data_IF_934005403828
#
_entry.id   IF_934005403828
#
_cell.length_a   1.000
_cell.length_b   1.000
_cell.length_c   1.000
_cell.angle_alpha   90.00
_cell.angle_beta   90.00
_cell.angle_gamma   90.00
#
_symmetry.space_group_name_H-M   'P 1'
#
loop_
_entity.id
_entity.type
_entity.pdbx_description
1 polymer ?
#
# COMPACT_ATOMS: atom_id res chain seq x y z
N UNK A 1 -1.55 0.45 -3.49
CA UNK A 1 -1.45 2.15 -2.99
C UNK A 1 -2.54 2.83 -3.53
N UNK A 2 -3.65 2.68 -4.14
CA UNK A 2 -4.94 3.04 -3.87
C UNK A 2 -5.69 2.57 -2.36
N UNK A 3 -6.02 1.05 -2.10
CA UNK A 3 -6.32 0.64 -0.72
C UNK A 3 -5.85 1.45 0.82
N UNK A 4 -4.22 1.57 0.70
CA UNK A 4 -3.48 1.97 1.62
C UNK A 4 -4.17 3.81 1.71
N UNK A 5 -4.04 4.23 0.85
CA UNK A 5 -4.28 5.71 0.18
C UNK A 5 -5.96 6.10 0.77
N UNK A 6 -6.75 4.98 0.78
CA UNK A 6 -8.04 5.23 1.15
C UNK A 6 -8.57 4.73 3.03
N UNK A 7 -7.30 4.04 3.24
CA UNK A 7 -7.22 3.70 4.56
C UNK A 7 -6.60 4.69 5.40
N UNK A 8 -5.80 6.12 4.91
CA UNK A 8 -5.92 6.89 5.69
C UNK A 8 -6.76 7.83 5.62
N UNK A 9 -7.06 8.45 7.09
CA UNK A 9 -7.82 9.50 7.17
C UNK A 9 -8.26 10.99 6.34
N UNK A 10 -9.70 11.14 6.00
CA UNK A 10 -9.88 12.19 5.32
C UNK A 10 -8.94 13.42 5.59
N UNK A 11 -8.15 14.21 3.96
CA UNK A 11 -7.62 15.21 4.56
C UNK A 11 -6.58 14.70 3.39
N UNK A 12 -5.92 15.90 3.44
CA UNK A 12 -4.83 16.79 2.31
C UNK A 12 -3.91 15.61 2.46
N UNK A 13 -3.37 14.76 3.14
CA UNK A 13 -2.49 13.38 2.96
C UNK A 13 -3.33 12.91 1.98
N UNK A 14 -4.51 12.33 2.13
CA UNK A 14 -5.02 11.23 1.20
C UNK A 14 -5.13 12.01 0.18
N UNK A 15 -5.93 13.23 -0.12
CA UNK A 15 -6.17 13.95 -1.52
C UNK A 15 -4.77 13.64 -2.00
N UNK A 16 -3.45 14.31 -1.94
CA UNK A 16 -2.46 14.58 -2.28
C UNK A 16 -1.92 13.67 -2.92
N UNK A 17 -1.74 11.76 -2.17
CA UNK A 17 -1.61 10.93 -2.23
C UNK A 17 -2.09 10.33 -3.26
N UNK A 18 -3.88 10.44 -3.59
CA UNK A 18 -4.76 9.99 -4.43
C UNK A 18 -4.63 10.58 -5.66
N UNK A 19 -4.09 11.92 -6.12
CA UNK A 19 -3.89 12.66 -7.00
C UNK A 19 -2.94 12.20 -7.62
N UNK A 20 -1.30 12.14 -6.73
CA UNK A 20 -0.34 11.85 -7.31
C UNK A 20 0.42 10.34 -7.45
N UNK A 21 -0.97 9.37 -7.48
CA UNK A 21 -1.22 7.56 -8.29
C UNK A 21 -1.51 7.90 -9.66
N UNK A 22 -2.03 8.57 -10.10
CA UNK A 22 -2.47 8.74 -11.68
C UNK A 22 -1.51 8.84 -12.35
N UNK A 23 -1.09 8.31 -13.40
CA UNK A 23 -0.21 8.20 -14.31
C UNK A 23 1.18 7.36 -14.65
N UNK A 24 2.00 8.07 -15.43
CA UNK A 24 3.46 7.55 -15.51
C UNK A 24 3.99 8.17 -14.43
N UNK A 25 4.65 6.79 -14.05
CA UNK A 25 5.69 7.24 -12.49
C UNK A 25 4.59 7.75 -11.16
N UNK A 26 3.61 6.89 -10.95
CA UNK A 26 2.51 7.22 -10.05
C UNK A 26 3.39 6.73 -9.01
N UNK A 27 3.65 5.32 -8.90
CA UNK A 27 4.32 5.01 -7.75
C UNK A 27 5.63 6.11 -6.94
N UNK A 28 6.46 6.64 -8.40
CA UNK A 28 7.60 7.07 -7.80
C UNK A 28 6.96 8.23 -6.84
N UNK A 29 6.17 9.02 -7.34
CA UNK A 29 6.02 10.07 -7.29
C UNK A 29 4.73 9.52 -5.33
N UNK A 30 4.17 8.74 -5.82
CA UNK A 30 3.65 8.44 -4.23
C UNK A 30 4.75 7.87 -3.01
N UNK A 31 5.90 7.50 -3.24
CA UNK A 31 7.22 7.03 -2.24
C UNK A 31 7.76 8.42 -2.17
N UNK A 32 7.64 9.33 -2.93
CA UNK A 32 8.07 10.86 -2.27
C UNK A 32 7.14 11.35 -1.64
N UNK A 33 5.75 11.62 -1.82
CA UNK A 33 4.56 11.88 -0.82
C UNK A 33 4.73 11.17 0.25
N UNK A 34 5.00 9.90 0.50
CA UNK A 34 4.57 8.91 1.64
C UNK A 34 5.82 9.89 2.46
N UNK A 35 7.39 9.42 1.91
CA UNK A 35 8.28 10.18 2.61
C UNK A 35 8.05 11.10 3.35
N UNK A 36 7.78 12.54 2.88
CA UNK A 36 7.21 13.50 2.98
C UNK A 36 6.22 13.98 3.99
N UNK A 37 4.89 12.82 4.13
CA UNK A 37 4.11 12.78 4.82
C UNK A 37 4.58 12.16 6.41
N UNK A 38 5.82 11.18 6.24
CA UNK A 38 6.05 10.41 7.26
C UNK A 38 5.59 8.89 7.46
N UNK A 39 4.68 8.92 6.19
CA UNK A 39 3.90 7.46 5.90
C UNK A 39 4.60 6.13 5.67
N UNK A 40 5.88 6.35 5.51
CA UNK A 40 6.64 5.76 4.75
C UNK A 40 6.48 3.93 5.29
N UNK A 41 6.94 3.87 6.70
CA UNK A 41 6.72 2.32 7.34
C UNK A 41 5.53 2.04 7.88
N UNK A 42 4.57 3.04 7.77
CA UNK A 42 2.91 2.60 7.70
C UNK A 42 2.71 1.82 6.13
N UNK A 43 3.04 2.86 5.20
CA UNK A 43 3.07 1.86 3.81
C UNK A 43 3.87 0.61 3.95
N UNK A 44 4.63 0.59 4.11
CA UNK A 44 5.69 -0.70 4.31
C UNK A 44 4.71 -1.91 5.08
N UNK A 45 4.32 -1.64 5.85
CA UNK A 45 3.36 -2.06 7.03
C UNK A 45 2.33 -2.94 6.21
N UNK A 46 1.57 -1.74 5.82
CA UNK A 46 0.24 -2.62 4.72
C UNK A 46 0.43 -3.22 3.70
N UNK A 47 1.95 -2.66 3.13
CA UNK A 47 2.12 -3.56 1.81
C UNK A 47 2.92 -4.91 2.34
N UNK A 48 3.45 -5.38 3.53
CA UNK A 48 3.92 -6.77 3.96
C UNK A 48 2.60 -7.07 4.06
N UNK A 49 1.70 -7.03 5.24
CA UNK A 49 0.52 -7.51 5.32
C UNK A 49 -0.53 -7.65 3.81
N UNK A 50 -0.65 -6.91 3.44
CA UNK A 50 -1.27 -7.47 1.69
C UNK A 50 -0.21 -8.93 1.33
N UNK A 51 0.96 -8.73 1.10
CA UNK A 51 1.27 -9.58 0.76
C UNK A 51 1.52 -11.26 1.67
N UNK A 52 1.73 -10.86 2.83
CA UNK A 52 1.01 -12.45 3.31
C UNK A 52 -0.46 -12.72 3.18
N UNK A 53 -0.91 -11.56 2.83
CA UNK A 53 -3.01 -12.32 2.69
C UNK A 53 -2.69 -13.10 1.37
N UNK A 54 -2.04 -12.58 0.32
CA UNK A 54 -2.45 -13.12 -1.06
C UNK A 54 -1.45 -14.32 -0.61
N UNK A 55 0.06 -14.42 -0.26
CA UNK A 55 0.88 -15.58 -0.13
C UNK A 55 0.35 -16.76 0.78
N UNK A 56 -0.63 -16.74 1.86
CA UNK A 56 -1.69 -17.30 2.49
C UNK A 56 -2.59 -17.92 1.43
N UNK A 57 -3.26 -16.68 1.04
CA UNK A 57 -4.25 -17.63 0.07
C UNK A 57 -4.10 -18.31 -1.08
N UNK A 58 -2.92 -18.21 -1.41
CA UNK A 58 -1.97 -18.64 -2.23
C UNK A 58 -1.25 -20.72 -1.76
N UNK A 59 -0.58 -20.40 -0.85
CA UNK A 59 -0.71 -21.84 -0.47
C UNK A 59 -2.44 -22.54 0.21
N UNK A 60 -3.01 -21.75 0.44
CA UNK A 60 -4.60 -22.71 0.80
C UNK A 60 -4.96 -23.30 -0.26
N UNK A 61 -4.83 -22.01 -1.81
CA UNK A 61 -5.51 -22.55 -3.14
C UNK A 61 -4.38 -24.00 -3.49
N UNK A 62 -3.21 -24.12 -3.39
CA UNK A 62 -2.06 -25.08 -3.50
C UNK A 62 -2.18 -26.30 -2.91
N UNK A 63 -3.16 -26.34 -1.42
CA UNK A 63 -2.88 -27.22 -0.13
C UNK A 63 -1.05 -27.24 0.52
N UNK A 64 -0.37 -26.25 0.56
CA UNK A 64 0.64 -25.95 1.15
C UNK A 64 0.25 -25.87 2.02
N UNK A 65 1.17 -26.68 3.41
CA UNK A 65 0.29 -26.39 4.71
C UNK A 65 1.75 -25.51 4.94
N UNK A 66 1.21 -23.95 5.75
CA UNK A 66 2.04 -22.97 6.43
C UNK A 66 2.31 -23.21 7.68
N UNK A 67 3.41 -23.54 8.21
CA UNK A 67 3.85 -23.28 9.45
C UNK A 67 4.31 -21.75 9.90
#
# INVERSE_FOLDING_TARGET
MQNFILSLADGQQRDQLWDGIHGRGAFRTFRVLADNFGLTDKWYEYQADAYREIAEEWCRDHDIEFT
#
